data_IF_156176973259
#
_entry.id   IF_156176973259
#
_cell.length_a   1.000
_cell.length_b   1.000
_cell.length_c   1.000
_cell.angle_alpha   90.00
_cell.angle_beta   90.00
_cell.angle_gamma   90.00
#
_symmetry.space_group_name_H-M   'P 1'
#
loop_
_entity.id
_entity.type
_entity.pdbx_description
1 polymer ?
#
# COMPACT_ATOMS: atom_id res chain seq x y z
N UNK A 1 0.43 -15.98 -9.82
CA UNK A 1 1.01 -15.92 -8.26
C UNK A 1 0.68 -14.59 -7.51
N UNK A 2 -0.35 -13.77 -7.98
CA UNK A 2 -0.24 -12.52 -7.29
C UNK A 2 -1.72 -12.51 -6.14
N UNK A 3 -1.27 -11.40 -5.35
CA UNK A 3 -2.37 -10.70 -4.09
C UNK A 3 -2.59 -9.55 -4.16
N UNK A 4 -3.32 -9.00 -4.09
CA UNK A 4 -4.15 -7.77 -3.51
C UNK A 4 -4.80 -7.74 -2.62
N UNK A 5 -4.79 -6.53 -2.33
CA UNK A 5 -5.79 -6.07 -1.10
C UNK A 5 -7.32 -5.38 -1.52
N UNK A 6 -8.31 -5.63 -1.59
CA UNK A 6 -9.16 -5.05 -1.55
C UNK A 6 -10.29 -4.22 -0.33
N UNK A 7 -11.12 -3.64 -0.60
CA UNK A 7 -11.98 -2.66 0.52
C UNK A 7 -13.04 -2.58 -0.77
N UNK A 8 -14.65 -2.95 0.12
CA UNK A 8 -15.93 -2.20 -0.52
C UNK A 8 -15.61 -2.26 -2.17
N UNK A 9 -15.40 -2.79 -2.70
CA UNK A 9 -14.97 -2.75 -4.15
C UNK A 9 -13.91 -2.05 -4.63
N UNK A 10 -12.74 -1.60 -4.08
CA UNK A 10 -11.65 -0.31 -4.24
C UNK A 10 -10.24 -1.56 -4.08
N UNK A 11 -9.56 -1.61 -4.41
CA UNK A 11 -8.05 -1.70 -4.60
C UNK A 11 -7.04 -0.62 -3.99
N UNK A 12 -6.40 -1.49 -3.21
CA UNK A 12 -5.40 -0.91 -2.58
C UNK A 12 -4.14 -0.38 -3.29
N UNK A 13 -3.97 1.45 -3.89
CA UNK A 13 -2.82 1.37 -4.49
C UNK A 13 -1.99 2.28 -3.45
N UNK A 14 -0.52 2.36 -4.15
CA UNK A 14 0.44 2.54 -3.32
C UNK A 14 1.20 3.63 -4.37
N UNK A 15 1.31 4.76 -3.88
CA UNK A 15 2.07 5.81 -4.60
C UNK A 15 3.27 5.97 -3.37
N UNK A 16 4.53 5.68 -4.37
CA UNK A 16 5.64 6.51 -3.74
C UNK A 16 6.06 7.94 -4.13
N UNK A 17 6.19 9.07 -3.29
CA UNK A 17 6.70 10.11 -3.05
C UNK A 17 8.22 10.48 -2.50
N UNK A 18 9.06 9.94 -3.33
CA UNK A 18 10.43 10.57 -3.28
C UNK A 18 10.30 12.02 -3.05
N UNK A 19 10.14 12.31 -1.74
CA UNK A 19 10.75 14.32 -1.49
C UNK A 19 11.63 14.34 -0.93
N UNK A 20 12.73 14.94 -2.48
CA UNK A 20 13.72 15.23 -2.30
C UNK A 20 13.51 16.97 -1.75
N UNK A 21 13.70 16.93 -0.64
CA UNK A 21 13.79 18.33 -0.12
C UNK A 21 15.44 18.60 -0.32
N UNK A 22 15.72 19.26 -1.28
CA UNK A 22 16.84 20.25 -1.58
C UNK A 22 16.85 21.52 -1.35
N UNK A 23 16.80 21.14 0.84
CA UNK A 23 17.40 22.68 1.03
C UNK A 23 18.16 22.31 2.21
N UNK A 24 19.66 22.42 2.14
CA UNK A 24 20.60 23.00 3.07
C UNK A 24 20.41 22.63 4.59
N UNK A 25 22.01 21.74 5.07
CA UNK A 25 22.17 21.78 5.96
C UNK A 25 21.25 21.36 7.05
N UNK A 26 21.52 19.95 7.55
CA UNK A 26 21.40 18.92 8.51
C UNK A 26 20.70 18.02 8.52
N UNK A 27 21.75 16.82 8.24
CA UNK A 27 20.99 15.14 8.80
C UNK A 27 19.31 14.89 8.05
N UNK A 28 19.28 14.77 7.22
CA UNK A 28 17.82 14.66 6.35
C UNK A 28 18.29 12.79 7.05
N UNK A 29 17.50 11.94 7.53
CA UNK A 29 17.38 10.92 7.24
C UNK A 29 15.98 10.79 6.18
N UNK A 30 16.16 10.13 4.88
CA UNK A 30 15.76 9.97 3.74
C UNK A 30 14.17 9.10 4.64
N UNK A 31 13.39 9.80 4.78
CA UNK A 31 11.95 9.21 4.97
C UNK A 31 11.31 9.02 3.69
N UNK A 32 11.58 7.77 2.94
CA UNK A 32 10.44 7.13 1.83
C UNK A 32 9.33 7.23 2.39
N UNK A 33 8.08 8.26 2.21
CA UNK A 33 6.71 8.43 2.44
C UNK A 33 6.14 7.15 1.57
N UNK A 34 5.59 6.17 1.94
CA UNK A 34 4.80 5.21 1.14
C UNK A 34 3.38 5.44 1.56
N UNK A 35 2.39 6.07 0.46
CA UNK A 35 1.62 6.67 0.37
C UNK A 35 0.56 5.49 0.18
N UNK A 36 -0.80 5.11 0.49
CA UNK A 36 -1.65 4.04 0.24
C UNK A 36 -3.27 4.72 0.44
N UNK A 37 -3.67 4.88 -0.80
CA UNK A 37 -4.85 5.07 -1.09
C UNK A 37 -5.52 3.78 -1.44
N UNK A 38 -7.27 3.94 -1.98
CA UNK A 38 -7.82 2.97 -2.42
C UNK A 38 -8.55 3.75 -3.49
N UNK A 39 -8.53 2.47 -4.59
CA UNK A 39 -9.03 3.31 -6.04
C UNK A 39 -9.75 1.85 -6.63
N UNK A 40 -11.07 2.46 -7.73
CA UNK A 40 -11.30 1.24 -8.69
C UNK A 40 -10.39 1.19 -9.57
N UNK A 41 -9.27 1.53 -9.83
CA UNK A 41 -8.98 0.97 -11.19
C UNK A 41 -7.70 -0.14 -10.80
N UNK A 42 -8.46 -1.17 -11.45
CA UNK A 42 -7.56 -2.67 -11.28
C UNK A 42 -5.89 -2.18 -11.63
N UNK A 43 -5.51 -1.89 -12.65
CA UNK A 43 -3.95 -1.56 -13.52
C UNK A 43 -3.73 -1.22 -12.10
N UNK A 44 -3.74 -0.25 -11.47
CA UNK A 44 -3.12 0.52 -10.08
C UNK A 44 -3.13 -0.04 -9.18
N UNK A 45 -3.87 -0.86 -9.04
CA UNK A 45 -3.87 -1.72 -8.08
C UNK A 45 -2.54 -2.24 -7.45
N UNK A 46 -1.69 -2.71 -5.76
CA UNK A 46 -0.31 -3.07 -5.49
C UNK A 46 -0.40 -4.46 -5.91
N UNK A 47 0.19 -5.00 -5.89
CA UNK A 47 0.13 -6.69 -6.30
C UNK A 47 1.42 -7.43 -5.58
N UNK A 48 0.66 -7.98 -4.21
CA UNK A 48 1.63 -8.56 -3.25
C UNK A 48 2.33 -9.69 -4.32
N UNK A 49 3.65 -10.35 -4.28
CA UNK A 49 4.08 -11.63 -4.29
C UNK A 49 3.89 -12.70 -3.55
N UNK A 50 3.27 -12.21 -2.51
CA UNK A 50 3.17 -13.57 -1.50
C UNK A 50 1.72 -12.85 -0.67
N UNK A 51 1.09 -13.81 -0.59
CA UNK A 51 -0.43 -13.81 0.01
C UNK A 51 0.44 -13.15 1.93
N UNK A 52 1.20 -13.64 2.32
CA UNK A 52 1.65 -13.21 3.35
C UNK A 52 2.03 -11.89 3.91
N UNK A 53 2.40 -11.40 2.90
CA UNK A 53 3.04 -10.22 2.61
C UNK A 53 1.72 -9.04 2.99
N UNK A 54 0.73 -9.69 2.00
CA UNK A 54 -0.60 -8.44 1.92
C UNK A 54 -1.23 -9.08 3.48
N UNK A 55 -1.09 -9.93 3.78
CA UNK A 55 -1.76 -10.16 5.17
C UNK A 55 -0.59 -9.56 6.43
N UNK A 56 0.59 -9.54 6.52
CA UNK A 56 1.36 -8.84 7.40
C UNK A 56 0.36 -7.18 7.55
N UNK A 57 0.75 -6.94 6.26
CA UNK A 57 0.65 -5.36 6.04
C UNK A 57 -1.11 -4.97 6.63
N UNK A 58 -1.77 -5.76 6.29
CA UNK A 58 -3.38 -5.54 7.00
C UNK A 58 -3.08 -5.95 8.79
N UNK A 59 -2.39 -6.91 9.12
CA UNK A 59 -2.09 -7.09 10.32
C UNK A 59 -1.32 -5.44 11.23
N UNK A 60 -0.29 -5.69 10.52
CA UNK A 60 0.57 -4.32 11.07
C UNK A 60 -0.62 -2.76 11.04
N UNK A 61 -1.76 -2.85 10.24
CA UNK A 61 -2.38 -1.77 10.42
C UNK A 61 -3.99 -1.67 11.05
N UNK A 62 -4.34 -3.06 11.77
CA UNK A 62 -5.43 -3.62 11.88
C UNK A 62 -6.58 -2.30 12.65
N UNK A 63 -5.63 -1.41 13.17
CA UNK A 63 -6.13 -0.45 14.34
C UNK A 63 -6.41 0.52 13.40
N UNK A 64 -6.26 0.49 12.10
CA UNK A 64 -6.59 2.25 11.42
C UNK A 64 -7.94 1.69 10.84
N UNK A 65 -8.76 2.38 10.47
CA UNK A 65 -10.00 3.09 10.08
C UNK A 65 -9.66 2.64 8.86
N UNK A 66 -8.94 3.21 8.30
CA UNK A 66 -8.71 2.74 6.30
C UNK A 66 -8.26 1.55 6.30
N UNK A 67 -7.63 0.93 6.37
CA UNK A 67 -8.21 -0.77 6.52
C UNK A 67 -8.86 -2.02 6.85
N UNK A 68 -10.06 -0.57 7.22
CA UNK A 68 -10.85 -1.89 8.03
C UNK A 68 -11.55 -2.61 7.25
N UNK A 69 -12.61 -3.89 7.17
CA UNK A 69 -12.87 -4.30 5.83
C UNK A 69 -12.47 -4.96 4.57
N UNK A 70 -10.59 -4.80 4.63
CA UNK A 70 -9.90 -4.71 4.27
C UNK A 70 -9.57 -6.32 3.72
N UNK A 71 -9.74 -7.12 2.45
CA UNK A 71 -9.51 -8.71 2.63
C UNK A 71 -8.09 -8.82 1.81
N UNK A 72 -7.62 -9.82 1.52
CA UNK A 72 -6.73 -10.40 0.57
C UNK A 72 -7.64 -11.02 -0.49
N UNK A 73 -7.43 -10.52 -1.91
CA UNK A 73 -7.74 -11.34 -2.90
C UNK A 73 -6.77 -12.02 -3.76
N UNK A 74 -7.02 -12.62 -4.17
CA UNK A 74 -6.14 -13.70 -5.63
C UNK A 74 -6.15 -13.62 -6.67
N UNK A 75 -4.89 -12.76 -7.48
CA UNK A 75 -5.12 -12.43 -8.61
C UNK A 75 -4.04 -12.99 -9.70
N UNK A 76 -4.99 -13.13 -10.71
CA UNK A 76 -3.83 -13.69 -12.09
C UNK A 76 -2.99 -12.48 -12.36
N UNK A 77 -1.89 -12.87 -12.85
CA UNK A 77 -1.38 -11.63 -13.71
C UNK A 77 -1.85 -11.59 -15.40
#
# INVERSE_FOLDING_TARGET
MAFRIIKDNLFLAITEENHYNYDDYSDIDTAVTTNYSWTDDEDKAYKFLSKQEAQDLLAKNWKKSFYKNALVQECWL
#
